data_IF_563175876866
#
_entry.id   IF_563175876866
#
_cell.length_a   1.000
_cell.length_b   1.000
_cell.length_c   1.000
_cell.angle_alpha   90.00
_cell.angle_beta   90.00
_cell.angle_gamma   90.00
#
_symmetry.space_group_name_H-M   'P 1'
#
loop_
_entity.id
_entity.type
_entity.pdbx_description
1 polymer ?
#
# COMPACT_ATOMS: atom_id res chain seq x y z
N UNK A 1 -3.50 0.14 -20.83
CA UNK A 1 -2.49 -0.33 -19.76
C UNK A 1 -3.66 -0.87 -18.40
N UNK A 2 -3.24 -1.67 -17.92
CA UNK A 2 -4.06 -1.71 -16.65
C UNK A 2 -3.68 -1.57 -15.43
N UNK A 3 -4.62 -1.01 -14.29
CA UNK A 3 -4.27 0.09 -13.59
C UNK A 3 -4.20 -0.76 -12.27
N UNK A 4 -3.14 -0.91 -11.27
CA UNK A 4 -3.35 -1.40 -10.12
C UNK A 4 -2.93 -0.92 -8.99
N UNK A 5 -3.82 -1.44 -7.92
CA UNK A 5 -4.20 -0.39 -6.65
C UNK A 5 -3.39 -1.41 -5.49
N UNK A 6 -2.22 -0.92 -4.89
CA UNK A 6 -1.59 -1.79 -4.03
C UNK A 6 -1.86 -0.53 -2.32
N UNK A 7 -2.43 -1.24 -1.16
CA UNK A 7 -2.91 -0.79 0.04
C UNK A 7 -2.31 -1.44 1.21
N UNK A 8 -1.55 -0.52 1.77
CA UNK A 8 -0.83 -1.01 3.45
C UNK A 8 -1.12 -0.41 4.55
N UNK A 9 -0.64 -1.05 5.21
CA UNK A 9 -0.65 -0.32 7.06
C UNK A 9 0.42 0.34 7.18
N UNK A 10 0.57 1.27 8.13
CA UNK A 10 2.22 1.29 9.10
C UNK A 10 2.02 1.53 10.54
N UNK A 11 2.48 0.61 11.00
CA UNK A 11 2.14 -0.42 12.50
C UNK A 11 0.61 -0.49 12.67
N UNK A 12 -0.19 -0.76 12.10
CA UNK A 12 -1.83 -0.43 12.00
C UNK A 12 -2.43 0.85 12.35
N UNK A 13 -1.54 2.06 12.69
CA UNK A 13 -2.21 3.55 13.49
C UNK A 13 -2.37 3.85 11.68
N UNK A 14 -2.00 3.99 10.95
CA UNK A 14 -2.57 4.73 9.45
C UNK A 14 -2.32 3.99 8.60
N UNK A 15 -3.49 3.99 6.93
CA UNK A 15 -3.08 3.04 6.07
C UNK A 15 -2.43 4.48 4.82
N UNK A 16 -1.89 3.58 3.56
CA UNK A 16 -1.67 4.69 2.65
C UNK A 16 -1.84 3.55 1.23
N UNK A 17 -1.80 3.76 0.15
CA UNK A 17 -1.90 2.95 -0.71
C UNK A 17 -1.26 4.04 -2.33
N UNK A 18 -1.19 2.72 -3.24
CA UNK A 18 -0.09 3.46 -4.12
C UNK A 18 -0.89 2.64 -5.33
N UNK A 19 -1.15 3.81 -6.92
CA UNK A 19 -1.35 2.90 -7.80
C UNK A 19 -0.07 2.86 -9.16
N UNK A 20 -0.32 1.92 -9.91
CA UNK A 20 0.49 2.29 -11.32
C UNK A 20 0.07 1.16 -11.85
N UNK A 21 0.84 1.58 -13.71
CA UNK A 21 -0.01 1.06 -14.29
C UNK A 21 1.27 0.01 -15.04
N UNK A 22 0.34 -1.26 -15.60
CA UNK A 22 1.48 -2.25 -15.79
C UNK A 22 0.78 -2.99 -17.35
N UNK A 23 1.22 -3.98 -17.96
CA UNK A 23 0.65 -3.76 -19.83
C UNK A 23 -0.16 -5.52 -18.97
N UNK A 24 0.21 -5.88 -18.17
CA UNK A 24 -0.43 -7.27 -18.22
C UNK A 24 -1.44 -6.85 -16.36
N UNK A 25 -2.17 -7.88 -16.42
CA UNK A 25 -3.00 -8.23 -14.96
C UNK A 25 -2.14 -9.16 -13.73
N UNK A 26 -1.62 -8.52 -12.70
CA UNK A 26 -0.74 -9.08 -11.94
C UNK A 26 -1.39 -9.15 -10.99
N UNK A 27 -1.88 -10.66 -10.29
CA UNK A 27 -2.38 -11.19 -9.44
C UNK A 27 -1.29 -10.21 -7.96
N UNK A 28 -2.36 -10.22 -7.12
CA UNK A 28 -2.31 -9.34 -5.63
C UNK A 28 -0.97 -9.45 -4.79
N UNK A 29 -0.25 -10.84 -4.77
CA UNK A 29 0.04 -11.32 -4.46
C UNK A 29 1.74 -10.80 -4.87
N UNK A 30 1.62 -10.93 -5.69
CA UNK A 30 2.75 -10.87 -6.75
C UNK A 30 3.18 -9.01 -6.73
N UNK A 31 2.35 -8.05 -7.00
CA UNK A 31 2.49 -6.82 -6.92
C UNK A 31 2.79 -6.40 -5.22
N UNK A 32 2.55 -7.22 -4.25
CA UNK A 32 2.83 -7.36 -3.15
C UNK A 32 4.64 -7.57 -3.39
N UNK A 33 4.88 -8.69 -3.59
CA UNK A 33 6.07 -9.18 -3.82
C UNK A 33 7.02 -8.47 -4.34
N UNK A 34 6.71 -7.38 -5.31
CA UNK A 34 7.02 -6.56 -6.31
C UNK A 34 7.51 -4.84 -5.84
N UNK A 35 7.10 -4.93 -4.28
CA UNK A 35 6.97 -3.80 -3.67
C UNK A 35 8.30 -3.84 -2.79
N UNK A 36 9.41 -2.97 -2.58
CA UNK A 36 10.43 -3.18 -1.59
C UNK A 36 9.29 -2.14 -0.62
N UNK A 37 9.44 -3.11 0.76
CA UNK A 37 9.18 -2.10 1.92
C UNK A 37 10.36 -0.85 2.40
N UNK A 38 11.39 -1.26 1.72
CA UNK A 38 12.52 -0.44 2.09
C UNK A 38 12.50 0.67 0.89
N UNK A 39 11.65 0.69 -0.27
CA UNK A 39 11.60 1.79 -0.83
C UNK A 39 10.23 2.57 -0.54
N UNK A 40 9.25 1.72 -0.32
CA UNK A 40 7.97 2.68 0.17
C UNK A 40 8.45 3.46 1.08
N UNK A 41 9.33 3.12 2.53
CA UNK A 41 9.40 3.86 3.94
C UNK A 41 10.40 5.15 3.04
N UNK A 42 11.32 4.95 2.05
CA UNK A 42 11.74 6.38 1.73
C UNK A 42 11.21 6.87 0.68
N UNK A 43 10.07 6.44 -0.07
CA UNK A 43 9.25 7.50 -1.18
C UNK A 43 8.26 8.33 0.06
N UNK A 44 7.75 7.75 1.41
CA UNK A 44 6.95 8.35 1.88
C UNK A 44 7.68 9.18 2.99
N UNK A 45 8.85 8.74 3.21
CA UNK A 45 9.81 9.89 4.06
C UNK A 45 9.35 9.47 5.73
N UNK A 46 8.95 8.16 5.59
CA UNK A 46 9.34 7.17 6.94
C UNK A 46 10.10 7.04 7.54
N UNK A 47 11.60 6.87 6.98
CA UNK A 47 12.84 6.32 7.57
C UNK A 47 13.06 7.77 8.57
N UNK A 48 12.44 8.70 8.54
CA UNK A 48 12.56 10.00 8.80
C UNK A 48 12.14 10.36 10.98
N UNK A 49 10.68 9.47 10.48
CA UNK A 49 10.52 9.30 11.55
C UNK A 49 10.37 8.28 12.72
N UNK A 50 11.27 7.15 12.04
CA UNK A 50 11.70 5.88 12.95
C UNK A 50 10.93 4.88 12.45
N UNK A 51 10.04 4.75 11.14
CA UNK A 51 9.84 3.58 10.69
C UNK A 51 10.66 2.40 9.77
N UNK A 52 10.17 1.42 9.90
CA UNK A 52 11.02 0.03 9.35
C UNK A 52 10.23 -0.15 8.13
N UNK A 53 10.70 -1.42 7.12
CA UNK A 53 9.98 -1.96 6.56
C UNK A 53 8.99 -3.12 7.51
N UNK A 54 9.43 -3.58 8.13
CA UNK A 54 8.62 -3.79 9.26
C UNK A 54 7.59 -3.69 9.71
N UNK A 55 7.44 -2.20 9.90
CA UNK A 55 5.85 -1.37 10.50
C UNK A 55 5.34 -1.74 9.09
N UNK A 56 5.22 -1.81 7.71
CA UNK A 56 4.57 -2.04 6.76
C UNK A 56 3.82 -3.60 6.84
N UNK A 57 2.39 -3.50 6.48
CA UNK A 57 1.73 -4.52 5.94
C UNK A 57 0.63 -4.44 5.02
N UNK A 58 1.11 -5.68 4.23
CA UNK A 58 -0.15 -4.65 3.00
C UNK A 58 -1.20 -5.56 3.28
N UNK A 59 -2.23 -4.99 3.05
CA UNK A 59 -3.72 -5.32 3.49
C UNK A 59 -4.36 -5.40 1.44
N UNK A 60 -5.87 -5.81 1.43
CA UNK A 60 -6.48 -5.64 0.51
C UNK A 60 -6.84 -4.10 -0.21
N UNK A 61 -7.15 -4.06 -0.96
CA UNK A 61 -8.04 -3.07 -1.07
C UNK A 61 -9.48 -2.71 -0.34
N UNK A 62 -9.93 -3.78 -0.41
CA UNK A 62 -11.46 -4.35 0.79
C UNK A 62 -11.13 -4.14 2.09
N UNK A 63 -9.97 -4.29 2.45
CA UNK A 63 -9.91 -4.38 3.68
C UNK A 63 -9.46 -2.82 3.97
N UNK A 64 -8.71 -1.77 2.98
CA UNK A 64 -8.27 -0.57 3.14
C UNK A 64 -9.60 0.42 3.01
N UNK A 65 -10.60 0.30 2.38
CA UNK A 65 -11.52 0.71 2.09
C UNK A 65 -13.02 0.58 3.49
N UNK A 66 -12.67 -0.72 4.04
CA UNK A 66 -13.27 -0.92 5.69
C UNK A 66 -13.17 -0.10 6.64
N UNK A 67 -11.49 -0.11 6.86
CA UNK A 67 -11.08 0.29 7.96
C UNK A 67 -10.17 1.99 7.78
N UNK A 68 -10.01 2.64 6.25
CA UNK A 68 -9.64 4.02 5.51
C UNK A 68 -9.91 4.30 4.99
N UNK A 69 -10.99 4.12 4.24
CA UNK A 69 -12.05 4.52 3.47
C UNK A 69 -12.90 5.62 3.67
N UNK A 70 -12.94 6.58 3.09
CA UNK A 70 -13.66 7.67 3.42
C UNK A 70 -15.76 7.36 2.65
N UNK A 71 -15.66 6.43 2.98
CA UNK A 71 -17.05 6.63 2.32
C UNK A 71 -17.82 7.88 1.97
N UNK A 72 -17.97 8.11 1.92
CA UNK A 72 -18.33 9.47 2.09
C UNK A 72 -19.23 9.29 0.85
N UNK A 73 -19.51 8.87 1.29
CA UNK A 73 -20.33 9.77 0.67
C UNK A 73 -20.72 9.58 0.12
N UNK A 74 -20.62 9.54 0.41
CA UNK A 74 -21.40 9.43 0.32
C UNK A 74 -21.59 9.85 0.00
#
# INVERSE_FOLDING_TARGET
>A
MIKNRVCFTVRGEFGAQMSFESENTIPYEDLCKCINKDTLIELMCLDGLGYTGDDIQFITPEEYDEHFGDDEDA
#
